data_IF_745249014482
#
_entry.id   IF_745249014482
#
_cell.length_a   1.000
_cell.length_b   1.000
_cell.length_c   1.000
_cell.angle_alpha   90.00
_cell.angle_beta   90.00
_cell.angle_gamma   90.00
#
_symmetry.space_group_name_H-M   'P 1'
#
loop_
_entity.id
_entity.type
_entity.pdbx_description
1 polymer ?
#
# COMPACT_ATOMS: atom_id res chain seq x y z
N UNK A 1 -0.75 -17.54 -2.27
CA UNK A 1 -1.90 -17.31 -3.57
C UNK A 1 -0.84 -17.14 -4.68
N UNK A 2 -1.15 -17.74 -5.69
CA UNK A 2 0.21 -17.82 -6.72
C UNK A 2 -0.55 -16.10 -7.73
N UNK A 3 0.26 -15.58 -7.67
CA UNK A 3 0.22 -14.01 -8.83
C UNK A 3 -0.20 -14.43 -10.23
N UNK A 4 -0.87 -14.44 -10.98
CA UNK A 4 -1.13 -14.83 -12.16
C UNK A 4 -1.04 -13.66 -13.00
N UNK A 5 -0.40 -12.18 -12.77
CA UNK A 5 -0.17 -10.89 -13.61
C UNK A 5 1.05 -10.79 -12.69
N UNK A 6 1.83 -10.12 -14.06
CA UNK A 6 2.87 -9.40 -14.13
C UNK A 6 2.39 -7.52 -14.62
N UNK A 7 3.05 -6.71 -13.73
CA UNK A 7 3.39 -4.91 -14.20
C UNK A 7 4.22 -4.49 -15.14
N UNK A 8 4.19 -4.09 -16.36
CA UNK A 8 4.48 -3.55 -17.10
C UNK A 8 5.08 -2.46 -16.61
N UNK A 9 6.87 -1.71 -17.02
CA UNK A 9 7.17 -0.57 -16.89
C UNK A 9 6.02 0.91 -16.86
N UNK A 10 5.23 0.96 -17.69
CA UNK A 10 4.31 1.75 -17.98
C UNK A 10 2.78 1.22 -17.24
N UNK A 11 3.35 0.53 -16.37
CA UNK A 11 1.38 0.32 -15.61
C UNK A 11 0.66 -0.79 -16.11
N UNK A 12 1.16 -1.38 -17.40
CA UNK A 12 -0.26 -2.10 -17.71
C UNK A 12 0.16 -3.91 -17.23
N UNK A 13 -1.35 -3.93 -17.04
CA UNK A 13 -1.13 -6.05 -16.23
C UNK A 13 -1.63 -6.46 -17.52
N UNK A 14 -0.76 -7.78 -17.19
CA UNK A 14 -0.62 -8.88 -18.35
C UNK A 14 -0.54 -10.02 -17.55
N UNK A 15 -0.93 -11.02 -18.38
CA UNK A 15 -0.42 -12.37 -17.79
C UNK A 15 0.73 -13.14 -18.53
N UNK A 16 1.76 -13.68 -17.54
CA UNK A 16 2.89 -14.27 -18.57
C UNK A 16 2.90 -15.26 -19.14
N UNK A 17 1.61 -16.56 -18.71
CA UNK A 17 1.75 -17.37 -19.12
C UNK A 17 1.35 -17.58 -20.73
N UNK A 18 -0.13 -16.32 -20.79
CA UNK A 18 0.06 -15.91 -22.28
C UNK A 18 1.10 -16.12 -23.49
N UNK A 19 2.22 -15.70 -22.67
CA UNK A 19 3.18 -14.87 -23.98
C UNK A 19 4.31 -17.00 -23.76
N UNK A 20 4.51 -17.63 -22.63
CA UNK A 20 5.14 -18.19 -22.12
C UNK A 20 4.80 -19.70 -22.64
N UNK A 21 3.47 -20.09 -22.73
CA UNK A 21 2.86 -21.49 -23.13
C UNK A 21 1.98 -21.09 -24.47
N UNK A 22 2.01 -22.23 -25.85
CA UNK A 22 1.08 -21.84 -26.54
C UNK A 22 -0.01 -21.65 -26.05
N UNK A 23 -0.73 -20.64 -26.34
CA UNK A 23 -1.86 -20.24 -25.59
C UNK A 23 -2.80 -20.73 -26.68
N UNK A 24 -3.93 -21.93 -26.30
CA UNK A 24 -5.28 -22.28 -26.93
C UNK A 24 -5.25 -22.16 -28.54
N UNK A 25 -4.56 -20.68 -29.09
CA UNK A 25 -3.80 -20.65 -30.19
C UNK A 25 -5.25 -19.66 -31.22
N UNK A 26 -6.23 -19.94 -31.13
CA UNK A 26 -7.17 -19.41 -31.98
C UNK A 26 -7.40 -17.52 -32.06
N UNK A 27 -6.68 -16.93 -31.49
CA UNK A 27 -7.00 -15.21 -31.82
C UNK A 27 -8.12 -14.74 -30.68
N UNK A 28 -8.78 -15.11 -29.79
CA UNK A 28 -9.69 -14.50 -28.73
C UNK A 28 -9.59 -15.46 -27.77
N UNK A 29 -9.26 -14.57 -26.40
CA UNK A 29 -9.45 -14.67 -25.52
C UNK A 29 -10.90 -15.27 -24.70
N UNK A 30 -11.44 -15.19 -25.78
CA UNK A 30 -13.20 -15.66 -25.47
C UNK A 30 -13.48 -17.04 -25.43
N UNK A 31 -12.60 -17.44 -25.52
CA UNK A 31 -12.55 -19.33 -25.16
C UNK A 31 -13.27 -19.42 -23.98
N UNK A 32 -14.40 -19.90 -23.59
CA UNK A 32 -14.77 -20.69 -22.46
C UNK A 32 -13.96 -21.81 -21.60
N UNK A 33 -13.00 -22.13 -22.70
CA UNK A 33 -11.83 -22.99 -22.04
C UNK A 33 -10.44 -22.78 -21.58
N UNK A 34 -10.74 -21.72 -21.51
CA UNK A 34 -9.21 -20.76 -21.41
C UNK A 34 -8.82 -20.83 -19.49
N UNK A 35 -7.94 -21.80 -19.36
CA UNK A 35 -7.57 -21.89 -17.75
C UNK A 35 -7.55 -21.06 -17.10
N UNK A 36 -6.53 -20.25 -17.55
CA UNK A 36 -5.72 -19.17 -17.32
C UNK A 36 -7.00 -17.98 -16.92
N UNK A 37 -7.91 -18.03 -18.17
CA UNK A 37 -8.93 -16.51 -17.89
C UNK A 37 -10.00 -17.00 -16.80
N UNK A 38 -10.45 -18.41 -16.68
CA UNK A 38 -11.28 -18.91 -15.34
C UNK A 38 -10.41 -19.07 -14.28
N UNK A 39 -9.01 -19.31 -13.69
CA UNK A 39 -8.10 -18.62 -12.91
C UNK A 39 -8.13 -17.43 -12.75
N UNK A 40 -8.55 -16.64 -13.14
CA UNK A 40 -8.33 -14.82 -13.23
C UNK A 40 -9.52 -14.63 -12.58
N UNK A 41 -10.66 -14.97 -13.51
CA UNK A 41 -12.35 -14.48 -13.09
C UNK A 41 -12.05 -14.99 -11.52
N UNK A 42 -12.22 -16.61 -10.83
CA UNK A 42 -12.11 -17.13 -9.64
C UNK A 42 -11.23 -16.21 -8.54
N UNK A 43 -10.16 -15.52 -9.13
CA UNK A 43 -9.62 -14.85 -8.04
C UNK A 43 -9.91 -13.36 -8.05
N UNK A 44 -10.50 -12.67 -9.09
CA UNK A 44 -11.43 -11.51 -9.08
C UNK A 44 -13.02 -12.19 -8.40
N UNK A 45 -13.09 -12.48 -8.84
CA UNK A 45 -14.67 -13.00 -7.64
C UNK A 45 -13.80 -13.15 -6.48
N UNK A 46 -13.21 -14.03 -6.19
CA UNK A 46 -12.98 -13.65 -4.42
C UNK A 46 -12.57 -12.04 -4.05
N UNK A 47 -11.40 -11.20 -4.54
CA UNK A 47 -11.72 -10.60 -4.06
C UNK A 47 -12.44 -9.33 -4.06
N UNK A 48 -13.29 -9.28 -5.39
CA UNK A 48 -14.69 -8.04 -5.19
C UNK A 48 -15.65 -8.97 -3.97
N UNK A 49 -15.56 -10.48 -3.22
CA UNK A 49 -16.45 -10.91 -2.16
C UNK A 49 -15.74 -10.28 -1.13
N UNK A 50 -14.54 -10.13 -1.20
CA UNK A 50 -13.25 -9.35 0.31
C UNK A 50 -14.15 -8.16 0.16
N UNK A 51 -14.06 -7.25 -0.83
CA UNK A 51 -14.16 -6.09 -0.74
C UNK A 51 -15.65 -5.42 -0.47
N UNK A 52 -17.20 -6.54 -0.83
CA UNK A 52 -18.47 -6.72 -0.31
C UNK A 52 -18.65 -6.68 1.22
N UNK A 53 -17.54 -7.94 1.86
CA UNK A 53 -17.79 -7.79 3.09
C UNK A 53 -17.18 -6.88 3.87
N UNK A 54 -16.71 -6.06 3.51
CA UNK A 54 -15.61 -4.98 4.08
C UNK A 54 -14.61 -5.32 4.90
N UNK A 55 -13.97 -7.10 4.14
CA UNK A 55 -13.03 -7.87 4.81
C UNK A 55 -11.71 -7.15 4.16
N UNK A 56 -11.87 -6.60 2.54
CA UNK A 56 -10.50 -5.63 1.64
C UNK A 56 -10.22 -4.48 1.92
N UNK A 57 -8.86 -4.15 2.89
CA UNK A 57 -8.42 -3.26 3.17
C UNK A 57 -7.17 -2.43 2.63
N UNK A 58 -7.51 -1.31 1.99
CA UNK A 58 -6.21 -0.87 1.33
C UNK A 58 -5.60 0.17 1.96
N UNK A 59 -4.02 -0.62 2.29
CA UNK A 59 -2.93 0.36 3.08
C UNK A 59 -2.79 1.52 2.42
N UNK A 60 -2.28 2.37 2.89
CA UNK A 60 -1.76 3.64 2.27
C UNK A 60 -0.36 3.32 2.32
N UNK A 61 -0.02 2.77 3.19
CA UNK A 61 1.37 2.72 3.46
C UNK A 61 1.62 1.10 4.54
N UNK A 62 2.39 0.20 4.48
CA UNK A 62 2.90 -0.76 4.68
C UNK A 62 4.38 -0.61 6.19
N UNK A 63 3.90 -2.23 6.53
CA UNK A 63 5.37 -2.70 7.51
C UNK A 63 6.31 -2.11 6.69
N UNK A 64 7.49 -1.59 6.74
CA UNK A 64 8.70 -1.77 6.21
C UNK A 64 9.02 -1.03 5.64
N UNK A 65 8.08 0.29 5.36
CA UNK A 65 8.15 1.31 4.64
C UNK A 65 8.43 2.81 5.49
N UNK A 66 9.42 3.40 4.87
CA UNK A 66 9.69 4.89 5.46
C UNK A 66 8.60 6.40 5.43
N UNK A 67 8.28 6.69 6.32
CA UNK A 67 7.66 8.08 6.55
C UNK A 67 8.56 9.11 7.15
N UNK A 68 7.77 10.28 6.57
CA UNK A 68 8.66 11.85 6.96
C UNK A 68 8.01 12.55 7.54
N UNK A 69 8.23 13.31 8.86
CA UNK A 69 7.74 13.79 9.74
C UNK A 69 8.47 15.25 9.87
N UNK A 70 7.66 16.01 9.14
CA UNK A 70 8.75 17.33 9.88
C UNK A 70 8.57 17.99 10.92
N UNK A 71 9.46 18.10 11.57
CA UNK A 71 9.57 18.63 13.23
C UNK A 71 9.60 20.15 12.87
N UNK A 72 10.29 21.17 14.32
CA UNK A 72 10.47 22.41 13.62
C UNK A 72 11.23 23.07 12.91
N UNK A 73 12.44 21.68 13.22
CA UNK A 73 13.80 22.62 12.43
C UNK A 73 14.58 21.54 11.22
N UNK A 74 13.99 20.17 11.21
CA UNK A 74 13.97 18.93 10.20
C UNK A 74 13.10 18.09 9.92
N UNK A 75 13.12 17.15 9.02
CA UNK A 75 12.32 16.62 8.85
C UNK A 75 12.74 15.00 9.33
N UNK A 76 12.23 14.55 10.03
CA UNK A 76 12.22 13.02 10.54
C UNK A 76 12.17 11.95 9.77
N UNK A 77 13.10 10.85 9.91
CA UNK A 77 12.75 9.54 8.57
C UNK A 77 12.40 8.48 9.91
N UNK A 78 11.22 8.12 9.74
CA UNK A 78 10.59 6.97 10.84
C UNK A 78 10.21 5.70 9.79
N UNK A 79 10.67 4.81 10.17
CA UNK A 79 10.21 2.76 9.65
C UNK A 79 8.93 2.71 10.70
N UNK A 80 8.04 2.65 9.50
CA UNK A 80 6.95 1.73 10.09
C UNK A 80 7.17 0.23 10.33
N UNK A 81 7.08 0.08 11.70
CA UNK A 81 7.10 -1.30 12.17
C UNK A 81 5.83 -2.14 12.65
N UNK A 82 4.65 -1.49 12.71
CA UNK A 82 3.61 -1.74 13.28
C UNK A 82 1.81 -1.27 12.36
N UNK A 83 1.44 -1.92 11.81
CA UNK A 83 0.06 -1.54 11.49
C UNK A 83 -1.47 -2.26 12.33
N UNK A 84 -2.17 -1.63 12.91
CA UNK A 84 -2.75 -1.96 13.32
C UNK A 84 -4.28 -1.74 13.05
N UNK A 85 -5.37 -1.82 12.96
CA UNK A 85 -6.95 -1.34 12.51
C UNK A 85 -7.64 -1.62 13.86
N UNK A 86 -8.02 -0.33 14.38
CA UNK A 86 -9.33 -0.23 15.84
C UNK A 86 -10.92 -1.01 14.54
N UNK A 87 -11.40 -1.56 14.99
CA UNK A 87 -12.34 -1.80 14.74
C UNK A 87 -14.15 -1.49 15.17
N UNK A 88 -13.63 -0.67 15.93
CA UNK A 88 -14.66 0.20 16.66
C UNK A 88 -14.86 1.40 16.23
N UNK A 89 -13.54 2.05 15.91
CA UNK A 89 -13.64 4.01 15.19
C UNK A 89 -13.26 3.09 13.82
N UNK A 90 -13.18 1.95 12.89
CA UNK A 90 -12.81 1.90 11.58
C UNK A 90 -11.76 2.47 11.25
N UNK A 91 -10.74 3.03 12.30
CA UNK A 91 -9.46 3.75 12.19
C UNK A 91 -8.27 2.61 12.23
N UNK A 92 -7.35 3.49 11.13
CA UNK A 92 -6.00 1.88 11.09
C UNK A 92 -4.98 3.35 11.52
N UNK A 93 -3.80 2.70 12.15
CA UNK A 93 -2.95 3.21 13.04
C UNK A 93 -1.69 2.92 12.89
N UNK A 94 -0.47 3.62 12.46
CA UNK A 94 0.61 3.12 12.04
C UNK A 94 1.80 3.62 12.86
N UNK A 95 2.33 2.68 13.26
CA UNK A 95 3.31 2.69 14.29
C UNK A 95 4.97 2.63 13.95
N UNK A 96 5.94 3.30 14.44
CA UNK A 96 7.26 3.33 14.72
C UNK A 96 7.61 3.09 16.06
N UNK A 97 8.85 2.74 16.18
CA UNK A 97 10.06 2.32 17.36
C UNK A 97 10.81 3.10 17.09
N UNK A 98 10.55 4.19 18.05
CA UNK A 98 11.80 5.41 18.43
C UNK A 98 12.64 4.88 19.29
N UNK A 99 13.86 4.36 18.73
CA UNK A 99 15.06 3.95 19.56
C UNK A 99 16.05 4.60 19.76
N UNK A 100 15.45 5.40 21.16
CA UNK A 100 15.45 6.41 22.13
C UNK A 100 16.17 5.44 23.54
N UNK A 101 17.47 4.57 23.60
CA UNK A 101 17.79 4.10 24.49
C UNK A 101 17.38 3.05 25.14
N UNK A 102 17.27 2.70 26.60
CA UNK A 102 16.85 1.86 27.53
C UNK A 102 15.29 1.45 27.53
N UNK A 103 14.40 2.30 27.23
CA UNK A 103 13.31 2.10 26.59
C UNK A 103 12.42 2.36 25.10
N UNK A 104 12.47 1.76 24.54
CA UNK A 104 11.74 1.84 23.33
C UNK A 104 10.16 2.35 23.70
N UNK A 105 9.89 3.58 23.02
CA UNK A 105 8.64 4.05 23.02
C UNK A 105 8.39 3.86 21.32
N UNK A 106 6.93 2.76 21.68
CA UNK A 106 6.14 3.55 20.54
C UNK A 106 5.36 4.18 20.47
N UNK A 107 5.53 4.87 19.19
CA UNK A 107 5.06 5.98 19.18
C UNK A 107 4.03 6.01 17.44
N UNK A 108 3.44 6.62 16.67
CA UNK A 108 2.65 6.69 15.40
C UNK A 108 1.78 7.20 15.44
N UNK A 109 0.85 7.37 14.42
CA UNK A 109 0.12 7.96 13.76
C UNK A 109 -1.33 7.30 13.48
N UNK A 110 -2.56 7.87 13.40
CA UNK A 110 -3.73 7.58 12.32
C UNK A 110 -3.57 7.48 11.47
N UNK A 111 -3.87 6.90 10.64
CA UNK A 111 -3.82 7.10 8.86
C UNK A 111 -4.76 8.05 8.40
N UNK A 112 -5.54 9.12 8.67
CA UNK A 112 -5.95 10.38 8.21
C UNK A 112 -4.95 11.42 8.55
N UNK A 113 -3.99 10.79 9.29
CA UNK A 113 -2.62 12.24 9.45
C UNK A 113 -1.83 12.39 8.28
N UNK A 114 -1.50 11.15 7.46
CA UNK A 114 -0.86 10.90 6.42
C UNK A 114 -0.91 11.95 5.25
N UNK A 115 -0.40 12.50 5.05
CA UNK A 115 -0.75 13.71 3.33
C UNK A 115 -0.78 15.02 4.13
N UNK A 116 -0.96 14.82 5.77
CA UNK A 116 -0.99 16.25 6.85
C UNK A 116 0.29 16.55 7.84
N UNK A 117 0.43 15.81 8.70
CA UNK A 117 1.64 15.50 9.07
C UNK A 117 2.24 14.60 8.92
N UNK A 118 1.78 13.86 8.38
CA UNK A 118 3.28 12.60 7.78
C UNK A 118 2.78 12.44 6.58
N UNK A 119 4.38 12.29 5.99
CA UNK A 119 4.37 12.44 4.27
C UNK A 119 5.47 10.86 4.04
N UNK A 120 4.96 10.20 2.87
CA UNK A 120 5.10 9.04 2.14
C UNK A 120 6.86 9.64 1.13
N UNK A 121 6.98 10.88 1.05
CA UNK A 121 8.14 11.40 0.45
C UNK A 121 8.56 12.42 1.33
N UNK A 122 9.88 12.37 1.11
CA UNK A 122 11.05 13.69 1.90
C UNK A 122 10.32 14.88 1.54
N UNK A 123 10.22 14.81 -0.35
CA UNK A 123 10.18 16.24 -0.43
C UNK A 123 8.60 17.13 0.27
N UNK A 124 7.72 16.16 -0.16
CA UNK A 124 6.30 16.61 0.78
C UNK A 124 6.48 17.16 2.15
N UNK A 125 7.56 16.63 2.85
CA UNK A 125 7.15 16.60 4.26
C UNK A 125 8.16 17.99 4.38
N UNK A 126 9.35 18.16 3.74
CA UNK A 126 10.32 19.64 3.57
C UNK A 126 9.25 20.67 2.89
N UNK A 127 8.86 20.59 2.24
CA UNK A 127 7.56 21.49 1.28
C UNK A 127 6.83 21.81 2.67
N UNK A 128 6.07 21.20 3.34
CA UNK A 128 5.59 21.10 5.15
C UNK A 128 6.32 22.08 5.79
N UNK A 129 7.58 21.38 6.03
CA UNK A 129 8.62 22.13 7.02
C UNK A 129 8.62 23.32 6.92
N UNK A 130 8.94 23.91 5.47
CA UNK A 130 8.98 25.55 4.71
C UNK A 130 7.35 26.65 5.21
N UNK A 131 6.49 25.71 4.78
CA UNK A 131 5.34 26.85 5.45
C UNK A 131 5.17 26.69 6.62
N UNK A 132 5.58 25.61 7.57
CA UNK A 132 5.51 26.07 9.27
C UNK A 132 6.67 27.37 9.64
N UNK A 133 7.55 27.06 8.80
CA UNK A 133 8.48 28.69 9.12
C UNK A 133 8.06 29.79 8.85
N UNK A 134 7.52 29.42 7.99
CA UNK A 134 7.17 30.99 7.16
C UNK A 134 5.67 31.16 8.04
N UNK A 135 4.82 30.51 8.77
CA UNK A 135 3.41 30.97 9.57
C UNK A 135 4.03 31.85 10.61
N UNK A 136 3.59 32.72 10.65
CA UNK A 136 3.65 33.88 11.74
C UNK A 136 3.86 33.26 12.93
#
# INVERSE_FOLDING_TARGET
MERLTKITEIGNAYFPKCFEEPCCGMGGCLDDNCSLMIDACKKLAEYEQLEEQGLLVRLPCKVGDTVYVPTRNFVSELRITLVSVDTNEMAMYFSWLLNSGIYPNLDGFPGYELGKTVFLTREEAEKKLEEMKNEP
#
